data_IF_800139545702
#
_entry.id   IF_800139545702
#
_cell.length_a   1.000
_cell.length_b   1.000
_cell.length_c   1.000
_cell.angle_alpha   90.00
_cell.angle_beta   90.00
_cell.angle_gamma   90.00
#
_symmetry.space_group_name_H-M   'P 1'
#
loop_
_entity.id
_entity.type
_entity.pdbx_description
1 polymer ?
#
# COMPACT_ATOMS: atom_id res chain seq x y z
N UNK A 1 -14.91 -5.46 0.82
CA UNK A 1 -13.44 -5.40 1.06
C UNK A 1 -12.90 -6.03 2.50
N UNK A 2 -13.41 -5.87 3.36
CA UNK A 2 -12.80 -6.43 4.49
C UNK A 2 -13.47 -7.47 4.67
N UNK A 3 -14.88 -7.89 4.27
CA UNK A 3 -15.35 -9.42 4.35
C UNK A 3 -14.51 -10.39 3.69
N UNK A 4 -14.33 -9.62 2.01
CA UNK A 4 -13.37 -10.45 1.19
C UNK A 4 -12.15 -10.99 1.73
N UNK A 5 -11.40 -9.83 2.41
CA UNK A 5 -10.01 -10.74 2.90
C UNK A 5 -10.25 -11.32 4.04
N UNK A 6 -11.30 -11.03 5.47
CA UNK A 6 -11.48 -12.22 6.04
C UNK A 6 -11.66 -13.66 5.33
N UNK A 7 -12.73 -13.55 4.43
CA UNK A 7 -13.02 -14.99 3.90
C UNK A 7 -11.58 -15.36 3.21
N UNK A 8 -10.79 -14.86 3.15
CA UNK A 8 -9.48 -15.36 2.60
C UNK A 8 -8.20 -15.63 3.54
N UNK A 9 -8.72 -15.67 4.46
CA UNK A 9 -7.81 -15.93 5.80
C UNK A 9 -6.96 -14.85 6.54
N UNK A 10 -7.37 -13.39 5.99
CA UNK A 10 -6.79 -11.89 6.42
C UNK A 10 -8.29 -11.47 7.69
N UNK A 11 -7.93 -11.49 9.01
CA UNK A 11 -8.78 -10.99 9.59
C UNK A 11 -8.40 -9.24 10.07
N UNK A 12 -8.76 -8.56 9.21
CA UNK A 12 -8.74 -7.45 9.33
C UNK A 12 -9.83 -6.52 10.11
N UNK A 13 -10.40 -5.69 10.55
CA UNK A 13 -10.98 -4.81 10.70
C UNK A 13 -11.41 -3.83 9.32
N UNK A 14 -12.70 -3.12 10.01
CA UNK A 14 -13.01 -2.12 8.68
C UNK A 14 -12.14 -1.12 8.89
N UNK A 15 -11.94 -0.35 10.02
CA UNK A 15 -11.28 0.87 11.06
C UNK A 15 -9.80 0.91 9.67
N UNK A 16 -8.96 -0.81 10.43
CA UNK A 16 -7.81 -1.23 9.75
C UNK A 16 -7.67 -1.28 7.85
N UNK A 17 -8.67 -1.54 7.64
CA UNK A 17 -8.72 -1.79 6.27
C UNK A 17 -9.07 0.36 5.42
N UNK A 18 -9.72 0.69 6.59
CA UNK A 18 -10.04 1.92 5.86
C UNK A 18 -8.37 2.99 6.26
N UNK A 19 -8.16 2.35 7.41
CA UNK A 19 -6.87 3.40 7.33
C UNK A 19 -5.56 3.05 5.98
N UNK A 20 -5.80 1.67 5.59
CA UNK A 20 -5.05 1.20 4.93
C UNK A 20 -5.15 2.14 3.48
N UNK A 21 -7.00 2.15 3.22
CA UNK A 21 -7.79 2.82 1.94
C UNK A 21 -7.20 4.74 2.35
N UNK A 22 -7.30 5.16 2.97
CA UNK A 22 -6.84 6.69 3.43
C UNK A 22 -5.22 6.63 3.47
N UNK A 23 -4.63 5.69 3.47
CA UNK A 23 -3.10 5.60 3.14
C UNK A 23 -2.05 6.53 4.23
N UNK A 24 -2.92 6.07 5.35
CA UNK A 24 -2.68 6.41 7.23
C UNK A 24 -1.75 5.85 7.50
N UNK A 25 -1.73 4.25 7.26
CA UNK A 25 -0.53 3.49 7.36
C UNK A 25 0.58 2.74 6.17
N UNK A 26 1.43 2.23 6.53
CA UNK A 26 2.21 1.72 5.14
C UNK A 26 1.85 0.10 5.33
N UNK A 27 1.76 -0.88 4.18
CA UNK A 27 1.53 -1.71 4.40
C UNK A 27 3.11 -2.61 3.69
N UNK A 28 2.72 -3.27 4.91
CA UNK A 28 3.86 -4.69 4.82
C UNK A 28 3.98 -5.27 3.49
N UNK A 29 5.24 -5.69 2.89
CA UNK A 29 4.86 -6.60 1.54
C UNK A 29 4.40 -7.64 1.49
N UNK A 30 3.93 -8.27 2.87
CA UNK A 30 3.01 -9.54 2.74
C UNK A 30 1.98 -8.97 2.71
N UNK A 31 1.38 -7.88 3.32
CA UNK A 31 0.14 -7.25 2.95
C UNK A 31 -0.37 -7.18 1.40
N UNK A 32 1.05 -6.58 1.10
CA UNK A 32 0.44 -6.01 -0.32
C UNK A 32 0.15 -7.10 -1.05
N UNK A 33 0.88 -8.27 -1.15
CA UNK A 33 1.42 -9.94 -1.63
C UNK A 33 -0.01 -10.39 -1.80
N UNK A 34 -0.51 -10.39 -0.60
CA UNK A 34 -1.87 -10.78 -0.18
C UNK A 34 -3.03 -9.93 -1.15
N UNK A 35 -2.96 -8.57 -0.95
CA UNK A 35 -3.87 -7.73 -1.49
C UNK A 35 -3.80 -7.76 -2.68
N UNK A 36 -3.08 -8.13 -3.66
CA UNK A 36 -2.88 -7.96 -4.97
C UNK A 36 -3.17 -9.74 -5.58
N UNK A 37 -3.01 -10.93 -4.53
CA UNK A 37 -3.76 -11.81 -4.82
C UNK A 37 -5.37 -11.95 -4.19
N UNK A 38 -6.08 -11.46 -3.76
CA UNK A 38 -7.34 -11.41 -2.87
C UNK A 38 -8.46 -10.79 -4.35
N UNK A 39 -7.39 -9.52 -4.94
CA UNK A 39 -8.18 -8.75 -5.97
C UNK A 39 -7.81 -9.47 -7.34
N UNK A 40 -6.74 -10.63 -7.68
CA UNK A 40 -6.94 -10.79 -9.25
C UNK A 40 -5.94 -10.18 -9.83
N UNK A 41 -5.12 -9.27 -9.21
CA UNK A 41 -4.27 -8.53 -10.25
C UNK A 41 -2.84 -8.74 -10.09
N UNK A 42 -1.65 -8.58 -10.61
CA UNK A 42 -0.40 -8.24 -10.82
C UNK A 42 0.03 -7.43 -9.16
N UNK A 43 1.35 -7.83 -8.81
CA UNK A 43 1.85 -6.78 -7.39
C UNK A 43 2.31 -5.63 -7.96
N UNK A 44 2.51 -5.43 -9.54
CA UNK A 44 2.95 -3.85 -9.73
C UNK A 44 1.46 -3.10 -10.57
N UNK A 45 0.64 -3.98 -10.43
CA UNK A 45 -0.69 -2.99 -10.49
C UNK A 45 -1.10 -2.31 -9.33
N UNK A 46 -0.58 -2.75 -8.19
CA UNK A 46 -0.55 -1.57 -6.96
C UNK A 46 -0.08 -0.32 -6.96
N UNK A 47 1.17 -0.26 -8.02
CA UNK A 47 1.84 0.75 -8.14
C UNK A 47 1.25 1.63 -9.16
N UNK A 48 2.02 3.08 -8.74
CA UNK A 48 1.50 3.82 -10.42
C UNK A 48 2.60 3.60 -11.44
N UNK A 49 1.89 3.37 -12.79
CA UNK A 49 2.30 3.26 -14.05
C UNK A 49 3.95 4.52 -13.92
N UNK A 50 3.54 5.27 -13.66
CA UNK A 50 4.88 6.27 -14.00
C UNK A 50 5.34 6.89 -12.54
N UNK A 51 6.63 5.69 -12.19
CA UNK A 51 7.16 6.13 -10.99
C UNK A 51 8.55 6.59 -11.41
N UNK A 52 8.84 8.07 -11.00
CA UNK A 52 10.05 8.78 -11.38
C UNK A 52 11.06 7.99 -10.54
N UNK A 53 11.79 6.85 -10.95
CA UNK A 53 12.91 5.96 -9.87
C UNK A 53 14.07 7.05 -9.94
N UNK A 54 14.35 7.88 -10.62
CA UNK A 54 15.66 8.63 -10.57
C UNK A 54 15.52 9.80 -9.02
N UNK A 55 14.12 9.91 -9.23
CA UNK A 55 13.66 10.89 -7.49
C UNK A 55 13.31 10.00 -6.23
N UNK A 56 13.21 8.89 -6.70
CA UNK A 56 12.94 7.98 -5.73
C UNK A 56 14.24 6.72 -5.02
N UNK A 57 15.15 6.87 -6.02
CA UNK A 57 16.49 6.19 -5.37
C UNK A 57 17.17 7.15 -4.41
N UNK A 58 17.35 8.50 -4.35
CA UNK A 58 17.66 9.55 -4.20
C UNK A 58 17.00 9.20 -1.96
N UNK A 59 16.03 9.34 -2.31
CA UNK A 59 15.49 9.63 -1.15
C UNK A 59 15.45 8.44 -0.05
N UNK A 60 15.73 6.64 -0.42
CA UNK A 60 16.23 6.16 0.16
C UNK A 60 17.44 5.85 1.12
N UNK A 61 18.16 7.02 0.26
CA UNK A 61 19.65 7.21 0.95
C UNK A 61 19.84 8.78 1.73
N UNK A 62 18.46 8.76 2.00
CA UNK A 62 18.36 9.98 3.02
C UNK A 62 17.79 9.45 4.32
N UNK A 63 17.55 8.37 4.20
CA UNK A 63 17.38 8.12 6.03
C UNK A 63 16.26 8.74 6.25
N UNK A 64 14.97 9.75 5.74
CA UNK A 64 14.24 9.91 6.03
C UNK A 64 12.89 9.20 5.86
N UNK A 65 11.49 9.39 6.52
CA UNK A 65 10.56 8.70 6.19
C UNK A 65 9.91 9.15 4.64
N UNK A 66 10.35 7.60 3.81
CA UNK A 66 9.73 7.92 2.55
C UNK A 66 8.33 8.25 2.46
N UNK A 67 7.67 9.43 2.08
CA UNK A 67 6.62 9.80 2.40
C UNK A 67 6.81 9.69 0.22
N UNK A 68 7.06 8.73 -0.32
CA UNK A 68 7.00 8.96 -1.92
C UNK A 68 5.73 8.58 -2.15
N UNK A 69 4.91 8.33 -1.74
CA UNK A 69 3.44 8.04 -2.35
C UNK A 69 3.14 8.90 -1.29
N UNK A 70 2.10 10.17 -2.00
CA UNK A 70 1.32 11.04 -0.75
C UNK A 70 0.29 10.40 -0.26
N UNK A 71 0.23 10.85 0.98
CA UNK A 71 -0.35 10.23 1.99
C UNK A 71 -1.65 11.46 2.05
N UNK A 72 -2.73 10.56 1.77
CA UNK A 72 -3.95 11.98 1.78
C UNK A 72 -4.33 12.45 2.37
N UNK A 73 -3.01 12.76 3.66
CA UNK A 73 -2.95 14.19 4.46
C UNK A 73 -2.56 15.14 4.38
N UNK A 74 -1.87 14.92 3.26
CA UNK A 74 -1.20 16.23 2.89
C UNK A 74 -2.01 17.35 2.10
N UNK A 75 -2.55 18.24 2.67
CA UNK A 75 -3.31 19.04 2.12
C UNK A 75 -2.69 20.64 2.48
#
# INVERSE_FOLDING_TARGET
MAAKLQLRGWNISRDSLASLELQRRRVPDCEMLYLARVLGMRLEDLFPKNLPMNKIGSQFQSGQRLAIFPTRAEK
#
